data_IF_784177278042
#
_entry.id   IF_784177278042
#
_cell.length_a   1.000
_cell.length_b   1.000
_cell.length_c   1.000
_cell.angle_alpha   90.00
_cell.angle_beta   90.00
_cell.angle_gamma   90.00
#
_symmetry.space_group_name_H-M   'P 1'
#
loop_
_entity.id
_entity.type
_entity.pdbx_description
1 polymer ?
2 non-polymer ?
3 water ?
#
# COMPACT_ATOMS: atom_id res chain seq x y z
N UNK A 1 -0.71 16.46 -19.95
CA UNK A 1 -2.01 16.30 -19.24
C UNK A 1 -1.71 16.30 -17.75
N UNK A 2 -2.56 16.79 -16.83
CA UNK A 2 -3.42 17.98 -16.89
C UNK A 2 -4.85 17.73 -16.41
N UNK A 3 -5.67 16.93 -17.09
CA UNK A 3 -7.12 16.82 -16.71
C UNK A 3 -7.52 15.63 -15.81
N UNK A 4 -6.63 14.64 -15.63
CA UNK A 4 -6.92 13.50 -14.75
C UNK A 4 -5.78 13.29 -13.75
N UNK A 5 -6.10 12.66 -12.62
CA UNK A 5 -5.13 12.50 -11.54
C UNK A 5 -3.84 11.77 -11.98
N UNK A 6 -4.00 10.64 -12.64
CA UNK A 6 -2.86 9.86 -13.11
C UNK A 6 -1.97 10.62 -14.06
N UNK A 7 -2.56 11.26 -15.07
CA UNK A 7 -1.78 12.04 -16.03
C UNK A 7 -1.10 13.24 -15.36
N UNK A 8 -1.79 13.89 -14.42
CA UNK A 8 -1.19 15.02 -13.66
C UNK A 8 0.04 14.59 -12.87
N UNK A 9 -0.11 13.47 -12.16
CA UNK A 9 0.98 12.88 -11.41
C UNK A 9 2.15 12.51 -12.30
N UNK A 10 1.87 11.93 -13.46
CA UNK A 10 2.93 11.48 -14.37
C UNK A 10 3.82 12.61 -14.91
N UNK A 11 3.32 13.85 -14.93
CA UNK A 11 4.16 15.00 -15.35
C UNK A 11 5.37 15.18 -14.42
N UNK A 12 5.25 14.75 -13.16
CA UNK A 12 6.35 14.85 -12.20
C UNK A 12 7.02 13.50 -11.99
N UNK A 13 6.71 12.53 -12.85
CA UNK A 13 7.28 11.18 -12.79
C UNK A 13 6.65 10.25 -11.75
N UNK A 14 5.46 10.60 -11.29
CA UNK A 14 4.76 9.91 -10.23
C UNK A 14 3.45 9.32 -10.72
N UNK A 15 2.84 8.49 -9.88
CA UNK A 15 1.60 7.86 -10.21
C UNK A 15 0.51 8.31 -9.23
N UNK A 16 -0.72 8.20 -9.69
CA UNK A 16 -1.86 8.33 -8.81
C UNK A 16 -2.70 7.06 -9.01
N UNK A 17 -2.93 6.34 -7.94
CA UNK A 17 -3.52 5.02 -8.03
C UNK A 17 -4.72 4.89 -7.16
N UNK A 18 -5.35 3.73 -7.27
CA UNK A 18 -6.51 3.37 -6.48
C UNK A 18 -6.52 1.89 -6.15
N UNK A 19 -7.26 1.53 -5.10
CA UNK A 19 -7.62 0.18 -4.79
C UNK A 19 -8.77 -0.23 -5.70
N UNK A 20 -8.66 -1.40 -6.32
CA UNK A 20 -9.71 -1.96 -7.13
C UNK A 20 -10.23 -3.22 -6.47
N UNK A 21 -11.55 -3.34 -6.38
CA UNK A 21 -12.22 -4.55 -5.92
C UNK A 21 -12.78 -5.33 -7.14
N UNK A 22 -12.51 -6.63 -7.15
CA UNK A 22 -12.91 -7.50 -8.27
C UNK A 22 -14.45 -7.52 -8.44
N UNK A 23 -15.18 -7.48 -7.33
CA UNK A 23 -16.65 -7.43 -7.37
C UNK A 23 -17.26 -6.19 -8.05
N UNK A 24 -16.47 -5.14 -8.26
CA UNK A 24 -16.98 -3.90 -8.81
C UNK A 24 -16.66 -3.75 -10.30
N UNK A 25 -15.94 -4.72 -10.86
CA UNK A 25 -15.52 -4.61 -12.26
C UNK A 25 -16.67 -4.82 -13.24
N UNK A 26 -17.79 -5.39 -12.77
CA UNK A 26 -19.02 -5.45 -13.56
C UNK A 26 -19.87 -4.19 -13.43
N UNK A 27 -19.34 -3.20 -12.69
CA UNK A 27 -19.98 -1.91 -12.52
C UNK A 27 -19.40 -0.85 -13.49
N UNK A 28 -20.17 -0.49 -14.52
CA UNK A 28 -19.63 0.38 -15.59
C UNK A 28 -19.28 1.81 -15.15
N UNK A 29 -20.10 2.38 -14.28
CA UNK A 29 -19.84 3.69 -13.71
C UNK A 29 -18.55 3.68 -12.89
N UNK A 30 -18.29 2.58 -12.19
CA UNK A 30 -17.07 2.43 -11.42
C UNK A 30 -15.85 2.31 -12.32
N UNK A 31 -15.90 1.42 -13.30
CA UNK A 31 -14.75 1.21 -14.17
C UNK A 31 -14.48 2.39 -15.09
N UNK A 32 -15.52 3.14 -15.45
CA UNK A 32 -15.30 4.38 -16.18
C UNK A 32 -14.40 5.36 -15.43
N UNK A 33 -14.75 5.66 -14.17
CA UNK A 33 -13.94 6.56 -13.37
C UNK A 33 -12.54 5.96 -13.19
N UNK A 34 -12.47 4.70 -12.76
CA UNK A 34 -11.19 4.08 -12.40
C UNK A 34 -10.24 4.06 -13.58
N UNK A 35 -10.75 3.73 -14.76
CA UNK A 35 -9.89 3.65 -15.95
C UNK A 35 -9.35 5.01 -16.37
N UNK A 36 -10.25 6.00 -16.37
CA UNK A 36 -9.92 7.36 -16.74
C UNK A 36 -8.95 8.06 -15.78
N UNK A 37 -9.12 7.91 -14.47
CA UNK A 37 -8.39 8.76 -13.50
C UNK A 37 -7.09 8.21 -12.93
N UNK A 38 -6.91 6.90 -12.95
CA UNK A 38 -5.75 6.32 -12.25
C UNK A 38 -4.83 5.57 -13.18
N UNK A 39 -3.53 5.61 -12.89
CA UNK A 39 -2.54 4.84 -13.67
C UNK A 39 -1.81 3.79 -12.81
N UNK A 40 -2.37 3.51 -11.63
CA UNK A 40 -1.83 2.49 -10.75
C UNK A 40 -3.02 1.84 -10.04
N UNK A 41 -2.88 0.52 -9.84
CA UNK A 41 -3.94 -0.30 -9.26
C UNK A 41 -3.38 -1.19 -8.15
N UNK A 42 -4.12 -1.28 -7.06
CA UNK A 42 -3.82 -2.25 -5.99
C UNK A 42 -5.07 -3.08 -5.85
N UNK A 43 -4.92 -4.39 -5.71
CA UNK A 43 -6.06 -5.25 -5.44
C UNK A 43 -6.46 -5.07 -3.99
N UNK A 44 -7.70 -4.69 -3.74
CA UNK A 44 -8.12 -4.44 -2.37
C UNK A 44 -7.98 -5.68 -1.46
N UNK A 45 -8.33 -6.87 -1.95
CA UNK A 45 -8.33 -8.11 -1.16
C UNK A 45 -7.80 -9.38 -1.83
N UNK A 46 -7.75 -9.37 -3.16
CA UNK A 46 -7.56 -10.53 -4.01
C UNK A 46 -6.11 -11.04 -4.05
N UNK A 47 -5.17 -10.30 -3.46
CA UNK A 47 -3.75 -10.74 -3.42
C UNK A 47 -3.23 -10.99 -2.00
N UNK A 48 -4.13 -10.98 -1.04
CA UNK A 48 -3.80 -11.34 0.34
C UNK A 48 -3.59 -12.85 0.45
N UNK A 49 -3.13 -13.31 1.61
CA UNK A 49 -2.73 -14.71 1.80
C UNK A 49 -3.92 -15.66 1.70
N UNK A 50 -5.05 -15.31 2.33
CA UNK A 50 -6.23 -16.17 2.29
C UNK A 50 -6.90 -16.18 0.92
N UNK A 51 -6.66 -15.14 0.13
CA UNK A 51 -7.08 -15.07 -1.25
C UNK A 51 -6.22 -15.90 -2.21
N UNK A 52 -4.92 -15.98 -1.97
CA UNK A 52 -3.99 -16.66 -2.89
C UNK A 52 -3.51 -18.03 -2.50
N UNK A 53 -3.45 -18.34 -1.20
CA UNK A 53 -3.11 -19.67 -0.75
C UNK A 53 -4.08 -20.13 0.35
N UNK A 54 -5.36 -20.24 0.03
CA UNK A 54 -6.37 -20.61 1.03
C UNK A 54 -6.21 -22.06 1.51
N UNK A 55 -5.62 -22.89 0.67
CA UNK A 55 -5.24 -24.22 1.11
C UNK A 55 -3.71 -24.38 0.99
N UNK A 56 -3.14 -25.08 1.96
CA UNK A 56 -1.70 -25.24 2.05
C UNK A 56 -1.04 -25.81 0.80
N UNK A 57 -0.12 -25.06 0.24
CA UNK A 57 0.56 -25.46 -0.99
C UNK A 57 -0.25 -25.38 -2.27
N UNK A 58 -1.49 -24.86 -2.24
CA UNK A 58 -2.31 -24.73 -3.46
C UNK A 58 -2.75 -23.31 -3.62
N UNK A 59 -2.29 -22.70 -4.72
CA UNK A 59 -2.46 -21.29 -4.97
C UNK A 59 -3.73 -21.05 -5.78
N UNK A 60 -4.34 -19.89 -5.57
CA UNK A 60 -5.58 -19.53 -6.25
C UNK A 60 -5.37 -18.13 -6.73
N UNK A 61 -5.21 -17.98 -8.02
CA UNK A 61 -4.89 -16.70 -8.59
C UNK A 61 -6.02 -16.09 -9.39
N UNK A 62 -7.20 -16.72 -9.46
CA UNK A 62 -8.29 -16.20 -10.32
C UNK A 62 -8.70 -14.75 -10.06
N UNK A 63 -9.02 -14.42 -8.83
CA UNK A 63 -9.53 -13.06 -8.53
C UNK A 63 -8.40 -12.05 -8.65
N UNK A 64 -7.22 -12.44 -8.19
CA UNK A 64 -6.03 -11.60 -8.29
C UNK A 64 -5.76 -11.26 -9.74
N UNK A 65 -5.86 -12.28 -10.59
CA UNK A 65 -5.62 -12.13 -12.02
C UNK A 65 -6.70 -11.32 -12.70
N UNK A 66 -7.92 -11.37 -12.20
CA UNK A 66 -8.99 -10.57 -12.78
C UNK A 66 -8.67 -9.07 -12.58
N UNK A 67 -8.21 -8.70 -11.39
CA UNK A 67 -7.82 -7.31 -11.10
C UNK A 67 -6.57 -6.93 -11.93
N UNK A 68 -5.59 -7.81 -11.90
CA UNK A 68 -4.33 -7.59 -12.61
C UNK A 68 -4.59 -7.40 -14.11
N UNK A 69 -5.41 -8.29 -14.68
CA UNK A 69 -5.73 -8.21 -16.11
C UNK A 69 -6.50 -6.95 -16.47
N UNK A 70 -7.46 -6.54 -15.66
CA UNK A 70 -8.19 -5.28 -15.90
C UNK A 70 -7.23 -4.07 -15.86
N UNK A 71 -6.29 -4.08 -14.91
CA UNK A 71 -5.33 -2.98 -14.74
C UNK A 71 -4.46 -2.84 -16.00
N UNK A 72 -3.89 -3.94 -16.42
CA UNK A 72 -2.95 -3.95 -17.53
C UNK A 72 -3.61 -3.66 -18.87
N UNK A 73 -4.85 -4.12 -19.04
CA UNK A 73 -5.66 -3.82 -20.23
C UNK A 73 -6.11 -2.36 -20.30
N UNK A 74 -6.10 -1.66 -19.17
CA UNK A 74 -6.47 -0.27 -19.12
C UNK A 74 -5.27 0.64 -18.80
N UNK A 75 -4.06 0.14 -19.03
CA UNK A 75 -2.84 0.95 -18.99
C UNK A 75 -2.28 1.31 -17.61
N UNK A 76 -2.56 0.50 -16.59
CA UNK A 76 -2.09 0.76 -15.26
C UNK A 76 -0.99 -0.20 -14.86
N UNK A 77 -0.11 0.27 -13.98
CA UNK A 77 0.78 -0.63 -13.24
C UNK A 77 0.03 -1.11 -12.01
N UNK A 78 0.63 -2.04 -11.29
CA UNK A 78 -0.06 -2.73 -10.20
C UNK A 78 0.90 -2.81 -9.02
N UNK A 79 0.37 -2.54 -7.84
CA UNK A 79 1.07 -2.80 -6.59
C UNK A 79 0.48 -4.08 -6.03
N UNK A 80 1.34 -4.98 -5.58
CA UNK A 80 0.90 -6.20 -4.92
C UNK A 80 0.70 -5.97 -3.43
N UNK A 81 -0.46 -6.42 -2.93
CA UNK A 81 -0.88 -6.29 -1.54
C UNK A 81 -1.52 -7.62 -1.08
N UNK A 82 -0.96 -8.42 -0.16
CA UNK A 82 0.33 -8.28 0.49
C UNK A 82 0.84 -9.72 0.81
N UNK A 83 2.15 -9.87 0.95
CA UNK A 83 2.78 -11.20 0.99
C UNK A 83 2.88 -11.83 2.37
N UNK A 84 3.03 -11.02 3.42
CA UNK A 84 3.24 -11.51 4.76
C UNK A 84 2.61 -10.56 5.75
N UNK A 85 1.69 -11.09 6.56
CA UNK A 85 0.79 -10.31 7.36
C UNK A 85 0.23 -11.16 8.50
N UNK A 86 0.13 -10.58 9.70
CA UNK A 86 -0.45 -11.25 10.88
C UNK A 86 -1.96 -11.50 10.71
N UNK A 87 -2.61 -10.69 9.86
CA UNK A 87 -4.07 -10.72 9.68
C UNK A 87 -4.44 -11.50 8.42
N UNK A 88 -5.71 -11.85 8.32
CA UNK A 88 -6.26 -12.50 7.10
C UNK A 88 -5.47 -13.76 6.69
N UNK A 89 -4.98 -14.49 7.68
CA UNK A 89 -4.23 -15.70 7.40
C UNK A 89 -5.27 -16.82 7.28
N UNK A 90 -5.04 -17.76 6.36
CA UNK A 90 -5.93 -18.91 6.27
C UNK A 90 -5.77 -19.76 7.53
N UNK A 91 -6.81 -20.53 7.85
CA UNK A 91 -6.82 -21.39 9.03
C UNK A 91 -5.57 -22.24 9.12
N UNK A 92 -5.18 -22.89 8.03
CA UNK A 92 -3.97 -23.74 8.07
C UNK A 92 -2.67 -23.02 8.49
N UNK A 93 -2.54 -21.73 8.16
CA UNK A 93 -1.35 -20.98 8.49
C UNK A 93 -1.40 -20.48 9.94
N UNK A 94 -2.59 -20.05 10.38
CA UNK A 94 -2.80 -19.62 11.78
C UNK A 94 -2.39 -20.70 12.79
N UNK A 95 -2.66 -21.94 12.44
CA UNK A 95 -2.26 -23.13 13.23
C UNK A 95 -0.75 -23.33 13.33
N UNK A 96 0.02 -22.77 12.40
CA UNK A 96 1.46 -23.10 12.34
C UNK A 96 2.26 -22.20 13.25
N UNK A 97 3.42 -22.69 13.66
CA UNK A 97 4.33 -21.94 14.51
C UNK A 97 5.79 -22.28 14.19
N UNK A 98 6.68 -21.41 14.62
CA UNK A 98 8.10 -21.69 14.58
C UNK A 98 8.62 -21.86 13.17
N UNK A 99 9.52 -22.82 13.00
CA UNK A 99 10.24 -23.00 11.74
C UNK A 99 9.29 -23.44 10.62
N UNK A 100 8.23 -24.15 10.98
CA UNK A 100 7.21 -24.60 10.02
C UNK A 100 6.40 -23.38 9.50
N UNK A 101 6.01 -22.48 10.40
CA UNK A 101 5.41 -21.23 9.97
C UNK A 101 6.37 -20.41 9.08
N UNK A 102 7.62 -20.31 9.51
CA UNK A 102 8.62 -19.59 8.78
C UNK A 102 8.74 -20.10 7.35
N UNK A 103 8.82 -21.42 7.18
CA UNK A 103 8.88 -21.99 5.86
C UNK A 103 7.63 -21.77 4.99
N UNK A 104 6.45 -21.85 5.60
CA UNK A 104 5.20 -21.52 4.92
C UNK A 104 5.16 -20.08 4.46
N UNK A 105 5.70 -19.17 5.28
CA UNK A 105 5.78 -17.78 4.90
C UNK A 105 6.68 -17.61 3.67
N UNK A 106 7.82 -18.27 3.69
CA UNK A 106 8.74 -18.25 2.53
C UNK A 106 8.11 -18.83 1.26
N UNK A 107 7.53 -20.01 1.39
CA UNK A 107 6.85 -20.70 0.28
C UNK A 107 5.69 -19.87 -0.27
N UNK A 108 4.96 -19.17 0.59
CA UNK A 108 3.92 -18.26 0.12
C UNK A 108 4.50 -17.14 -0.72
N UNK A 109 5.54 -16.48 -0.20
CA UNK A 109 6.18 -15.40 -0.99
C UNK A 109 6.61 -15.90 -2.38
N UNK A 110 7.24 -17.07 -2.42
CA UNK A 110 7.74 -17.61 -3.67
C UNK A 110 6.62 -17.93 -4.66
N UNK A 111 5.56 -18.54 -4.16
CA UNK A 111 4.44 -18.90 -5.00
C UNK A 111 3.71 -17.69 -5.56
N UNK A 112 3.44 -16.67 -4.75
CA UNK A 112 2.69 -15.52 -5.23
C UNK A 112 3.58 -14.63 -6.14
N UNK A 113 4.78 -14.29 -5.67
CA UNK A 113 5.72 -13.50 -6.51
C UNK A 113 6.14 -14.21 -7.79
N UNK A 114 6.35 -15.52 -7.70
CA UNK A 114 6.59 -16.37 -8.85
C UNK A 114 5.48 -16.24 -9.89
N UNK A 115 4.21 -16.27 -9.45
CA UNK A 115 3.11 -16.22 -10.42
C UNK A 115 3.06 -14.89 -11.16
N UNK A 116 3.34 -13.80 -10.46
CA UNK A 116 3.29 -12.46 -11.00
C UNK A 116 4.67 -11.89 -11.39
N UNK A 117 5.69 -12.75 -11.44
CA UNK A 117 7.06 -12.30 -11.71
C UNK A 117 7.15 -11.38 -12.95
N UNK A 118 7.73 -10.20 -12.74
CA UNK A 118 7.89 -9.22 -13.80
C UNK A 118 6.68 -8.34 -14.03
N UNK A 119 5.53 -8.68 -13.42
CA UNK A 119 4.26 -8.01 -13.73
C UNK A 119 3.87 -6.93 -12.69
N UNK A 120 4.57 -6.94 -11.54
CA UNK A 120 4.21 -6.10 -10.39
C UNK A 120 5.26 -5.04 -10.08
N UNK A 121 4.85 -3.78 -10.09
CA UNK A 121 5.77 -2.65 -9.89
C UNK A 121 6.35 -2.62 -8.47
N UNK A 122 5.47 -2.82 -7.49
CA UNK A 122 5.83 -2.78 -6.08
C UNK A 122 5.06 -3.85 -5.34
N UNK A 123 5.74 -4.53 -4.41
CA UNK A 123 5.08 -5.44 -3.47
C UNK A 123 5.12 -4.90 -2.08
N UNK A 124 3.95 -4.89 -1.41
CA UNK A 124 3.91 -4.83 0.06
C UNK A 124 4.31 -6.21 0.54
N UNK A 125 5.59 -6.37 0.83
CA UNK A 125 6.09 -7.69 1.23
C UNK A 125 5.65 -8.00 2.65
N UNK A 126 5.86 -7.05 3.57
CA UNK A 126 5.39 -7.19 4.94
C UNK A 126 4.43 -6.06 5.23
N UNK A 127 3.35 -6.40 5.92
CA UNK A 127 2.27 -5.48 6.22
C UNK A 127 2.04 -5.43 7.70
N UNK A 128 2.00 -4.23 8.28
CA UNK A 128 1.44 -4.01 9.61
C UNK A 128 2.09 -4.85 10.71
N UNK A 129 3.42 -4.87 10.75
CA UNK A 129 4.14 -5.66 11.76
C UNK A 129 4.32 -4.95 13.10
N UNK A 130 3.96 -3.67 13.18
CA UNK A 130 4.15 -2.90 14.41
C UNK A 130 2.87 -2.73 15.22
N UNK A 131 3.06 -2.70 16.54
CA UNK A 131 1.96 -2.65 17.50
C UNK A 131 1.38 -1.25 17.55
N UNK A 132 0.11 -1.17 17.94
CA UNK A 132 -0.51 0.11 18.22
C UNK A 132 -0.58 0.42 19.73
N UNK A 133 0.25 -0.26 20.53
CA UNK A 133 0.15 -0.14 21.98
C UNK A 133 0.99 0.99 22.54
N UNK A 134 1.64 1.76 21.68
CA UNK A 134 2.46 2.89 22.13
C UNK A 134 3.91 2.56 22.44
N UNK A 135 4.29 1.28 22.44
CA UNK A 135 5.66 0.88 22.80
C UNK A 135 6.66 1.11 21.65
N UNK A 136 6.14 1.34 20.44
CA UNK A 136 6.99 1.40 19.24
C UNK A 136 7.64 0.07 18.83
N UNK A 137 7.18 -1.04 19.39
CA UNK A 137 7.70 -2.37 19.07
C UNK A 137 6.82 -3.18 18.13
N UNK A 138 7.29 -4.39 17.84
CA UNK A 138 6.62 -5.34 16.98
C UNK A 138 5.34 -5.93 17.61
N UNK A 139 4.32 -6.20 16.79
CA UNK A 139 3.23 -7.05 17.23
C UNK A 139 3.76 -8.40 17.69
N UNK A 140 3.07 -8.94 18.68
CA UNK A 140 3.26 -10.30 19.13
C UNK A 140 2.40 -11.25 18.29
N UNK A 141 2.80 -11.45 17.04
CA UNK A 141 2.09 -12.34 16.14
C UNK A 141 2.79 -13.69 16.08
N UNK A 142 2.09 -14.69 15.52
CA UNK A 142 2.72 -15.95 15.22
C UNK A 142 4.01 -15.76 14.38
N UNK A 143 3.98 -14.85 13.42
CA UNK A 143 5.16 -14.50 12.63
C UNK A 143 6.34 -13.97 13.46
N UNK A 144 6.08 -12.98 14.31
CA UNK A 144 7.09 -12.46 15.23
C UNK A 144 7.63 -13.56 16.16
N UNK A 145 6.76 -14.45 16.61
CA UNK A 145 7.18 -15.58 17.45
C UNK A 145 8.10 -16.58 16.71
N UNK A 146 8.22 -16.50 15.38
CA UNK A 146 9.24 -17.31 14.71
C UNK A 146 10.63 -16.77 14.96
N UNK A 147 10.70 -15.50 15.39
CA UNK A 147 11.95 -14.80 15.54
C UNK A 147 11.91 -13.44 14.88
N UNK A 148 12.58 -12.48 15.52
CA UNK A 148 12.67 -11.11 15.05
C UNK A 148 13.16 -10.94 13.61
N UNK A 149 14.01 -11.85 13.16
CA UNK A 149 14.53 -11.76 11.78
C UNK A 149 13.51 -12.14 10.69
N UNK A 150 12.25 -12.43 11.04
CA UNK A 150 11.26 -12.84 10.04
C UNK A 150 11.05 -11.81 8.93
N UNK A 151 11.06 -10.52 9.29
CA UNK A 151 10.82 -9.45 8.30
C UNK A 151 12.01 -9.39 7.32
N UNK A 152 13.20 -9.32 7.86
CA UNK A 152 14.42 -9.39 7.06
C UNK A 152 14.37 -10.61 6.11
N UNK A 153 13.95 -11.75 6.61
CA UNK A 153 13.89 -12.97 5.79
C UNK A 153 12.86 -12.85 4.66
N UNK A 154 11.71 -12.29 4.98
CA UNK A 154 10.67 -12.04 4.00
C UNK A 154 11.21 -11.18 2.87
N UNK A 155 11.93 -10.10 3.20
CA UNK A 155 12.49 -9.19 2.23
C UNK A 155 13.58 -9.84 1.34
N UNK A 156 14.48 -10.62 1.94
CA UNK A 156 15.49 -11.33 1.15
C UNK A 156 14.88 -12.39 0.23
N UNK A 157 13.94 -13.16 0.76
CA UNK A 157 13.10 -14.06 -0.05
C UNK A 157 12.42 -13.38 -1.26
N UNK A 158 11.79 -12.24 -0.99
CA UNK A 158 11.06 -11.55 -2.03
C UNK A 158 12.00 -11.01 -3.14
N UNK A 159 13.19 -10.55 -2.74
CA UNK A 159 14.17 -10.04 -3.69
C UNK A 159 14.53 -11.12 -4.73
N UNK A 160 14.72 -12.34 -4.25
CA UNK A 160 15.08 -13.48 -5.08
C UNK A 160 13.90 -13.96 -5.90
N UNK A 161 12.69 -13.89 -5.35
CA UNK A 161 11.48 -14.33 -6.06
C UNK A 161 11.14 -13.42 -7.27
N UNK A 162 11.33 -12.11 -7.15
CA UNK A 162 11.18 -11.21 -8.30
C UNK A 162 12.11 -10.01 -8.15
N UNK A 163 13.30 -10.11 -8.71
CA UNK A 163 14.28 -9.03 -8.63
C UNK A 163 13.80 -7.67 -9.19
N UNK A 164 12.82 -7.67 -10.09
CA UNK A 164 12.39 -6.44 -10.73
C UNK A 164 11.40 -5.63 -9.90
N UNK A 165 10.80 -6.24 -8.88
CA UNK A 165 9.82 -5.54 -8.08
C UNK A 165 10.50 -4.66 -7.02
N UNK A 166 9.97 -3.45 -6.80
CA UNK A 166 10.27 -2.71 -5.57
C UNK A 166 9.57 -3.39 -4.38
N UNK A 167 10.33 -3.59 -3.31
CA UNK A 167 9.88 -4.28 -2.08
C UNK A 167 9.61 -3.27 -1.00
N UNK A 168 8.34 -3.22 -0.57
CA UNK A 168 7.86 -2.24 0.36
C UNK A 168 7.50 -2.83 1.73
N UNK A 169 7.82 -2.09 2.80
CA UNK A 169 7.21 -2.28 4.13
C UNK A 169 5.99 -1.35 4.23
N UNK A 170 4.82 -1.89 4.52
CA UNK A 170 3.57 -1.09 4.52
C UNK A 170 2.95 -1.08 5.93
N UNK A 171 2.53 0.07 6.41
CA UNK A 171 1.88 0.15 7.71
C UNK A 171 1.00 1.40 7.80
N UNK A 172 0.16 1.42 8.82
CA UNK A 172 -0.64 2.59 9.16
C UNK A 172 -0.19 3.13 10.51
N UNK A 173 -0.63 4.38 10.77
CA UNK A 173 -0.27 5.14 11.94
C UNK A 173 1.22 5.36 12.07
N UNK A 174 1.89 5.47 10.93
CA UNK A 174 3.32 5.75 10.87
C UNK A 174 3.62 7.06 10.12
N UNK A 175 2.61 7.93 10.04
CA UNK A 175 2.71 9.17 9.31
C UNK A 175 3.12 10.37 10.20
N UNK A 176 2.73 10.35 11.47
CA UNK A 176 3.07 11.38 12.41
C UNK A 176 4.49 11.15 12.94
N UNK A 177 5.39 12.08 12.62
CA UNK A 177 6.79 11.94 12.98
C UNK A 177 7.03 11.73 14.48
N UNK A 178 6.11 12.21 15.34
CA UNK A 178 6.32 12.17 16.79
C UNK A 178 5.81 10.89 17.44
N UNK A 179 5.11 10.05 16.68
CA UNK A 179 4.54 8.82 17.24
C UNK A 179 5.60 7.72 17.40
N UNK A 180 5.46 6.99 18.49
CA UNK A 180 6.34 5.87 18.81
C UNK A 180 6.33 4.81 17.72
N UNK A 181 5.16 4.57 17.12
CA UNK A 181 5.06 3.54 16.06
C UNK A 181 5.90 3.97 14.86
N UNK A 182 5.76 5.25 14.52
CA UNK A 182 6.52 5.82 13.44
C UNK A 182 8.01 5.65 13.66
N UNK A 183 8.47 5.96 14.86
CA UNK A 183 9.88 5.84 15.23
C UNK A 183 10.38 4.41 15.26
N UNK A 184 9.52 3.50 15.71
CA UNK A 184 9.87 2.07 15.70
C UNK A 184 10.13 1.58 14.26
N UNK A 185 9.27 2.01 13.33
CA UNK A 185 9.46 1.66 11.95
C UNK A 185 10.70 2.34 11.37
N UNK A 186 10.86 3.64 11.62
CA UNK A 186 12.03 4.35 11.17
C UNK A 186 13.33 3.66 11.64
N UNK A 187 13.36 3.24 12.89
CA UNK A 187 14.51 2.56 13.42
C UNK A 187 14.73 1.17 12.79
N UNK A 188 13.66 0.44 12.47
CA UNK A 188 13.85 -0.83 11.76
C UNK A 188 14.46 -0.60 10.37
N UNK A 189 13.91 0.38 9.66
CA UNK A 189 14.35 0.61 8.31
C UNK A 189 15.80 1.08 8.27
N UNK A 190 16.16 1.95 9.20
CA UNK A 190 17.54 2.38 9.35
C UNK A 190 18.54 1.23 9.61
N UNK A 191 18.17 0.34 10.52
CA UNK A 191 18.88 -0.91 10.79
C UNK A 191 19.03 -1.77 9.55
N UNK A 192 17.94 -1.90 8.79
CA UNK A 192 17.90 -2.67 7.57
C UNK A 192 18.89 -2.08 6.56
N UNK A 193 18.91 -0.76 6.42
CA UNK A 193 19.80 -0.13 5.45
C UNK A 193 21.25 -0.29 5.87
N UNK A 194 21.53 -0.14 7.16
CA UNK A 194 22.87 -0.38 7.72
C UNK A 194 23.37 -1.81 7.46
N UNK A 195 22.47 -2.79 7.56
CA UNK A 195 22.86 -4.20 7.40
C UNK A 195 22.71 -4.77 6.00
N UNK A 196 22.22 -3.98 5.06
CA UNK A 196 22.05 -4.45 3.71
C UNK A 196 20.83 -5.34 3.51
N UNK A 197 19.77 -5.12 4.29
CA UNK A 197 18.52 -5.82 4.09
C UNK A 197 17.79 -5.15 2.91
N UNK A 198 17.28 -5.91 1.93
CA UNK A 198 16.74 -5.33 0.70
C UNK A 198 15.31 -4.79 0.80
N UNK A 199 15.18 -3.63 1.41
CA UNK A 199 13.92 -2.88 1.39
C UNK A 199 14.10 -1.68 0.49
N UNK A 200 13.19 -1.54 -0.46
CA UNK A 200 13.27 -0.47 -1.45
C UNK A 200 12.39 0.72 -1.12
N UNK A 201 11.35 0.49 -0.32
CA UNK A 201 10.32 1.46 -0.16
C UNK A 201 9.57 1.27 1.17
N UNK A 202 9.08 2.38 1.72
CA UNK A 202 8.16 2.32 2.85
C UNK A 202 6.81 2.89 2.39
N UNK A 203 5.76 2.11 2.61
CA UNK A 203 4.41 2.53 2.30
C UNK A 203 3.69 3.05 3.53
N UNK A 204 3.14 4.26 3.40
CA UNK A 204 2.40 4.94 4.45
C UNK A 204 0.94 4.85 4.07
N UNK A 205 0.21 4.00 4.78
CA UNK A 205 -1.17 3.76 4.42
C UNK A 205 -1.98 5.04 4.30
N UNK A 206 -1.72 6.00 5.19
CA UNK A 206 -2.36 7.29 5.16
C UNK A 206 -3.89 7.24 5.31
N UNK A 207 -4.34 6.40 6.20
CA UNK A 207 -5.72 6.51 6.67
C UNK A 207 -5.80 7.61 7.73
N UNK A 208 -6.27 8.79 7.35
CA UNK A 208 -6.36 9.92 8.27
C UNK A 208 -7.80 10.05 8.76
N UNK A 209 -7.97 10.06 10.06
CA UNK A 209 -9.27 10.20 10.69
C UNK A 209 -9.09 10.72 12.10
N UNK A 210 -10.16 10.75 12.89
CA UNK A 210 -10.11 11.33 14.22
C UNK A 210 -9.14 10.59 15.14
N UNK A 211 -8.98 9.28 14.98
CA UNK A 211 -8.02 8.50 15.80
C UNK A 211 -6.58 8.60 15.30
N UNK A 212 -6.40 9.16 14.10
CA UNK A 212 -5.06 9.26 13.49
C UNK A 212 -5.04 10.44 12.52
N UNK A 213 -5.12 11.66 13.05
CA UNK A 213 -5.30 12.83 12.19
C UNK A 213 -4.04 13.20 11.41
N UNK A 214 -4.24 13.83 10.26
CA UNK A 214 -3.15 14.36 9.47
C UNK A 214 -2.42 15.39 10.33
N UNK A 215 -1.10 15.41 10.21
CA UNK A 215 -0.26 16.41 10.86
C UNK A 215 0.70 16.88 9.79
N UNK A 216 0.99 18.18 9.74
CA UNK A 216 1.95 18.68 8.73
C UNK A 216 3.38 18.05 8.85
N UNK A 217 3.70 17.46 10.00
CA UNK A 217 4.98 16.74 10.17
C UNK A 217 5.07 15.45 9.28
N UNK A 218 3.97 15.09 8.63
CA UNK A 218 4.05 14.07 7.58
C UNK A 218 5.19 14.30 6.57
N UNK A 219 5.39 15.54 6.13
CA UNK A 219 6.50 15.84 5.22
C UNK A 219 7.85 15.47 5.82
N UNK A 220 8.01 15.77 7.10
CA UNK A 220 9.21 15.40 7.84
C UNK A 220 9.38 13.90 7.91
N UNK A 221 8.31 13.19 8.21
CA UNK A 221 8.34 11.75 8.12
C UNK A 221 8.83 11.27 6.77
N UNK A 222 8.23 11.75 5.70
CA UNK A 222 8.60 11.33 4.37
C UNK A 222 10.07 11.62 4.04
N UNK A 223 10.53 12.80 4.45
CA UNK A 223 11.86 13.26 4.16
C UNK A 223 12.85 12.38 4.91
N UNK A 224 12.58 12.12 6.20
CA UNK A 224 13.51 11.35 7.02
C UNK A 224 13.64 9.94 6.50
N UNK A 225 12.52 9.33 6.14
CA UNK A 225 12.59 7.99 5.57
C UNK A 225 13.36 7.97 4.26
N UNK A 226 13.05 8.92 3.36
CA UNK A 226 13.74 9.01 2.10
C UNK A 226 15.28 9.11 2.31
N UNK A 227 15.71 9.89 3.30
CA UNK A 227 17.12 10.10 3.52
C UNK A 227 17.83 8.84 4.01
N UNK A 228 17.09 7.80 4.41
CA UNK A 228 17.69 6.52 4.74
C UNK A 228 18.17 5.76 3.51
N UNK A 229 17.68 6.17 2.34
CA UNK A 229 18.01 5.50 1.08
C UNK A 229 16.91 4.55 0.67
N UNK A 230 15.67 4.92 0.94
CA UNK A 230 14.49 4.21 0.45
C UNK A 230 13.55 5.19 -0.26
N UNK A 231 12.69 4.65 -1.11
CA UNK A 231 11.55 5.39 -1.65
C UNK A 231 10.39 5.39 -0.64
N UNK A 232 9.41 6.25 -0.86
CA UNK A 232 8.23 6.30 -0.02
C UNK A 232 7.04 6.43 -0.92
N UNK A 233 5.93 5.83 -0.48
CA UNK A 233 4.67 5.88 -1.19
C UNK A 233 3.57 6.07 -0.20
N UNK A 234 2.52 6.73 -0.65
CA UNK A 234 1.29 6.84 0.10
C UNK A 234 0.33 5.76 -0.46
N UNK A 235 0.02 4.73 0.32
CA UNK A 235 -0.57 3.51 -0.26
C UNK A 235 -2.05 3.28 -0.14
N UNK A 236 -2.69 3.89 0.85
CA UNK A 236 -4.09 3.60 1.11
C UNK A 236 -4.83 4.85 1.60
N UNK A 237 -4.56 5.95 0.93
CA UNK A 237 -5.04 7.25 1.36
C UNK A 237 -6.55 7.35 1.38
N UNK A 238 -7.07 7.73 2.52
CA UNK A 238 -8.40 8.29 2.63
C UNK A 238 -8.44 9.24 3.82
N UNK A 239 -9.32 10.21 3.77
CA UNK A 239 -9.39 11.25 4.79
C UNK A 239 -10.85 11.37 5.27
N UNK A 240 -11.08 11.02 6.52
CA UNK A 240 -12.41 11.20 7.12
C UNK A 240 -12.91 12.64 6.93
N UNK A 241 -13.99 12.78 6.17
CA UNK A 241 -14.63 14.07 5.89
C UNK A 241 -14.16 14.70 4.60
N UNK A 242 -13.11 14.12 4.02
CA UNK A 242 -12.55 14.52 2.72
C UNK A 242 -12.28 16.00 2.56
N UNK A 243 -11.73 16.61 3.60
CA UNK A 243 -11.32 18.02 3.51
C UNK A 243 -10.37 18.29 2.33
N UNK A 244 -10.75 19.24 1.48
CA UNK A 244 -9.91 19.76 0.40
C UNK A 244 -8.50 20.16 0.85
N UNK A 245 -8.38 20.87 1.96
CA UNK A 245 -7.09 21.35 2.38
C UNK A 245 -6.18 20.19 2.83
N UNK A 246 -6.76 19.20 3.50
CA UNK A 246 -6.00 18.03 3.93
C UNK A 246 -5.57 17.22 2.72
N UNK A 247 -6.49 17.03 1.76
CA UNK A 247 -6.12 16.35 0.51
C UNK A 247 -5.01 17.06 -0.27
N UNK A 248 -5.10 18.39 -0.38
CA UNK A 248 -4.01 19.17 -1.00
C UNK A 248 -2.70 19.08 -0.22
N UNK A 249 -2.77 19.10 1.10
CA UNK A 249 -1.57 19.03 1.95
C UNK A 249 -0.80 17.73 1.78
N UNK A 250 -1.54 16.61 1.81
CA UNK A 250 -0.97 15.30 1.62
C UNK A 250 -0.31 15.21 0.24
N UNK A 251 -1.01 15.71 -0.76
CA UNK A 251 -0.51 15.73 -2.10
C UNK A 251 0.80 16.50 -2.17
N UNK A 252 0.83 17.72 -1.63
CA UNK A 252 2.05 18.53 -1.66
C UNK A 252 3.21 17.95 -0.84
N UNK A 253 2.89 17.22 0.22
CA UNK A 253 3.92 16.48 0.93
C UNK A 253 4.63 15.50 0.01
N UNK A 254 3.88 14.72 -0.76
CA UNK A 254 4.48 13.78 -1.71
C UNK A 254 5.28 14.50 -2.78
N UNK A 255 4.68 15.53 -3.36
CA UNK A 255 5.33 16.32 -4.40
C UNK A 255 6.62 16.99 -3.91
N UNK A 256 6.75 17.20 -2.62
CA UNK A 256 7.91 17.85 -2.03
C UNK A 256 9.09 16.89 -1.84
N UNK A 257 8.85 15.59 -1.89
CA UNK A 257 9.87 14.58 -1.61
C UNK A 257 10.14 13.86 -2.90
N UNK A 258 11.34 13.98 -3.43
CA UNK A 258 11.61 13.44 -4.74
C UNK A 258 11.50 11.91 -4.76
N UNK A 259 11.83 11.24 -3.66
CA UNK A 259 11.69 9.79 -3.60
C UNK A 259 10.28 9.32 -3.22
N UNK A 260 9.31 10.23 -3.28
CA UNK A 260 7.92 9.84 -3.15
C UNK A 260 7.40 9.43 -4.52
N UNK A 261 7.13 8.15 -4.64
CA UNK A 261 6.74 7.51 -5.89
C UNK A 261 5.36 7.91 -6.40
N UNK A 262 4.42 8.09 -5.48
CA UNK A 262 3.07 8.42 -5.83
C UNK A 262 2.13 8.15 -4.67
N UNK A 263 0.86 8.29 -4.98
CA UNK A 263 -0.23 8.27 -4.04
C UNK A 263 -1.28 7.32 -4.56
N UNK A 264 -1.72 6.40 -3.70
CA UNK A 264 -2.83 5.55 -4.00
C UNK A 264 -3.93 5.92 -2.99
N UNK A 265 -5.08 6.33 -3.52
CA UNK A 265 -6.29 6.39 -2.68
C UNK A 265 -6.98 5.02 -2.52
N UNK A 266 -7.55 4.76 -1.34
CA UNK A 266 -8.13 3.45 -1.06
C UNK A 266 -9.61 3.35 -1.52
N UNK A 267 -9.82 3.50 -2.81
CA UNK A 267 -11.15 3.34 -3.40
C UNK A 267 -11.44 4.39 -4.42
N UNK A 268 -12.39 4.09 -5.29
CA UNK A 268 -12.81 5.01 -6.36
C UNK A 268 -13.87 6.01 -5.88
N UNK A 269 -15.00 5.52 -5.39
CA UNK A 269 -16.07 6.39 -4.89
C UNK A 269 -16.28 6.16 -3.42
N UNK A 270 -16.82 7.17 -2.75
CA UNK A 270 -17.18 7.06 -1.34
C UNK A 270 -17.91 5.77 -1.02
N UNK A 271 -18.86 5.40 -1.89
CA UNK A 271 -19.63 4.16 -1.71
C UNK A 271 -18.78 2.88 -1.72
N UNK A 272 -17.64 2.91 -2.39
CA UNK A 272 -16.73 1.77 -2.46
C UNK A 272 -15.80 1.62 -1.26
N UNK A 273 -15.80 2.61 -0.36
CA UNK A 273 -14.85 2.68 0.73
C UNK A 273 -15.19 1.68 1.83
N UNK A 274 -14.15 1.13 2.47
CA UNK A 274 -14.31 0.40 3.73
C UNK A 274 -14.95 1.29 4.81
N UNK A 275 -14.78 2.61 4.66
CA UNK A 275 -15.37 3.58 5.57
C UNK A 275 -16.33 4.49 4.77
N UNK A 276 -17.33 3.90 4.13
CA UNK A 276 -18.23 4.67 3.26
C UNK A 276 -19.02 5.76 4.01
N UNK A 277 -19.27 5.52 5.28
CA UNK A 277 -19.96 6.49 6.14
C UNK A 277 -19.13 7.73 6.44
N UNK A 278 -17.81 7.60 6.30
CA UNK A 278 -16.86 8.71 6.46
C UNK A 278 -16.68 9.56 5.20
N UNK A 279 -17.28 9.15 4.06
CA UNK A 279 -17.11 9.72 2.71
C UNK A 279 -15.71 10.26 2.46
N UNK A 280 -14.69 9.39 2.52
CA UNK A 280 -13.33 9.86 2.64
C UNK A 280 -12.52 9.89 1.34
N UNK A 281 -13.18 9.77 0.20
CA UNK A 281 -12.52 9.65 -1.10
C UNK A 281 -12.80 10.86 -2.03
N UNK A 282 -12.37 10.78 -3.29
CA UNK A 282 -12.39 11.93 -4.20
C UNK A 282 -13.60 12.02 -5.13
N UNK A 283 -14.44 10.99 -5.12
CA UNK A 283 -15.67 10.93 -5.92
C UNK A 283 -16.85 10.53 -5.03
N UNK A 284 -18.01 11.12 -5.31
CA UNK A 284 -19.24 10.75 -4.62
C UNK A 284 -19.78 9.41 -5.16
N UNK A 285 -20.70 8.82 -4.42
CA UNK A 285 -21.39 7.59 -4.86
C UNK A 285 -22.02 7.71 -6.24
N UNK A 286 -22.50 8.90 -6.63
CA UNK A 286 -23.03 9.10 -7.98
C UNK A 286 -21.97 9.42 -9.02
N UNK A 287 -20.71 9.36 -8.65
CA UNK A 287 -19.61 9.50 -9.60
C UNK A 287 -19.15 10.93 -9.83
N UNK A 288 -19.79 11.90 -9.18
CA UNK A 288 -19.33 13.30 -9.30
C UNK A 288 -18.08 13.52 -8.46
N UNK A 289 -17.25 14.43 -8.98
CA UNK A 289 -16.02 14.83 -8.33
C UNK A 289 -16.34 15.65 -7.10
N UNK A 290 -15.66 15.34 -5.99
CA UNK A 290 -15.78 16.17 -4.79
C UNK A 290 -14.84 17.35 -4.88
N UNK A 291 -15.08 18.35 -4.04
CA UNK A 291 -14.17 19.48 -3.92
C UNK A 291 -12.71 19.01 -3.74
N UNK A 292 -12.48 17.99 -2.92
CA UNK A 292 -11.12 17.46 -2.76
C UNK A 292 -10.46 17.03 -4.07
N UNK A 293 -11.24 16.50 -5.01
CA UNK A 293 -10.70 16.11 -6.31
C UNK A 293 -9.96 17.28 -6.96
N UNK A 294 -10.64 18.42 -7.01
CA UNK A 294 -10.07 19.64 -7.62
C UNK A 294 -8.80 20.08 -6.90
N UNK A 295 -8.85 20.08 -5.57
CA UNK A 295 -7.67 20.40 -4.77
C UNK A 295 -6.48 19.48 -5.09
N UNK A 296 -6.72 18.19 -5.17
CA UNK A 296 -5.64 17.25 -5.47
C UNK A 296 -5.10 17.51 -6.89
N UNK A 297 -5.99 17.66 -7.86
CA UNK A 297 -5.60 17.88 -9.25
C UNK A 297 -4.78 19.16 -9.42
N UNK A 298 -5.20 20.22 -8.75
CA UNK A 298 -4.45 21.50 -8.81
C UNK A 298 -3.06 21.38 -8.22
N UNK A 299 -2.95 20.67 -7.11
CA UNK A 299 -1.66 20.39 -6.49
C UNK A 299 -0.74 19.59 -7.41
N UNK A 300 -1.26 18.53 -8.02
CA UNK A 300 -0.46 17.72 -8.93
C UNK A 300 0.02 18.53 -10.14
N UNK A 301 -0.88 19.35 -10.69
CA UNK A 301 -0.57 20.24 -11.81
C UNK A 301 0.31 21.40 -11.42
N UNK A 302 0.27 21.78 -10.14
CA UNK A 302 1.16 22.81 -9.59
C UNK A 302 2.57 22.30 -9.37
N UNK A 303 2.83 21.04 -9.71
CA UNK A 303 4.21 20.50 -9.81
C UNK A 303 4.66 19.69 -8.61
X LIG B 1 4.24 -24.98 2.89
X LIG B 1 3.08 -24.12 3.36
X LIG B 1 5.55 -24.53 3.49
X LIG B 1 4.34 -24.83 1.38
X LIG B 1 3.97 -26.39 3.34
X LIG C 1 -5.38 -3.29 4.76
X LIG C 1 -5.60 -1.84 4.44
X LIG C 1 -6.37 -3.61 5.88
X LIG C 1 -3.95 -3.51 5.18
X LIG C 1 -5.67 -4.18 3.55
X LIG D 1 -17.63 17.76 -0.94
X LIG D 1 -17.41 19.16 -0.45
X LIG D 1 -19.04 17.28 -0.69
X LIG D 1 -16.70 16.80 -0.22
X LIG D 1 -17.38 17.82 -2.43
X LIG E 1 -16.71 14.13 -14.93
X LIG E 1 -17.01 14.03 -13.44
X LIG E 1 -16.29 15.55 -15.27
X LIG E 1 -17.94 13.76 -15.73
X LIG E 1 -15.56 13.20 -15.29
X LIG F 1 -4.48 -3.15 16.59
X LIG F 1 -4.67 -4.07 17.77
X LIG F 1 -5.26 -1.87 16.77
X LIG F 1 -4.89 -3.86 15.33
X LIG F 1 -3.02 -2.78 16.53
X LIG G 1 15.22 -4.40 13.94
X LIG G 1 13.84 -4.82 14.40
X LIG G 1 15.41 -2.93 14.26
X LIG G 1 15.36 -4.59 12.45
X LIG G 1 16.23 -5.24 14.69
X LIG H 1 0.36 -6.43 20.18
X LIG H 1 -0.70 -6.35 21.26
X LIG H 1 1.67 -5.94 20.76
X LIG H 1 -0.11 -5.54 19.05
X LIG H 1 0.50 -7.86 19.74
#
# INVERSE_FOLDING_TARGET
AESTLGAAAAQSGRYFGTAIASGKLGDSAYTTIASREFNMVTAENEMKIDATEPQRGQFNFSAGDRVYNWAVQNGKQVRGHTLAWHSAQPGWMQSLSGSTLRQAMIDHINGVMGHYKGKIAQWDVVNEAFSDDGSGGRRDSNLQRTGNDWIEVAFRTARAADPAAKLCYNDYNIENWTWAKTQGVYNMVRDFKQRGVPIDCVGFQSHFNSGSPYNSNFRTTLQNFAALGVDVAITELDIQGASSSTYAAVTNDCLAVSRCLGITVWGVRDTDSWASGDTPLLFNGDGSKKAAYTAVLNALNGGGSRSHHHHHH
PO4 P O1 O2 O3 O4
PO4 P O1 O2 O3 O4
PO4 P O1 O2 O3 O4
PO4 P O1 O2 O3 O4
PO4 P O1 O2 O3 O4
PO4 P O1 O2 O3 O4
PO4 P O1 O2 O3 O4
#
